data_IF_682946075469
#
_entry.id   IF_682946075469
#
_cell.length_a   1.000
_cell.length_b   1.000
_cell.length_c   1.000
_cell.angle_alpha   90.00
_cell.angle_beta   90.00
_cell.angle_gamma   90.00
#
_symmetry.space_group_name_H-M   'P 1'
#
loop_
_entity.id
_entity.type
_entity.pdbx_description
1 polymer ?
#
# COMPACT_ATOMS: atom_id res chain seq x y z
N UNK A 1 15.42 11.51 14.67
CA UNK A 1 14.57 11.09 13.92
C UNK A 1 14.00 10.74 12.22
N UNK A 2 13.23 9.59 12.04
CA UNK A 2 14.11 8.84 10.83
C UNK A 2 12.69 9.85 9.93
N UNK A 3 11.54 10.27 10.29
CA UNK A 3 10.84 10.81 10.00
C UNK A 3 10.27 11.71 9.93
N UNK A 4 9.59 13.07 9.05
CA UNK A 4 9.88 14.70 9.66
C UNK A 4 7.47 14.79 10.34
N UNK A 5 8.01 15.74 10.68
CA UNK A 5 6.53 15.67 12.02
C UNK A 5 5.80 15.93 10.53
N UNK A 6 5.06 16.82 9.07
CA UNK A 6 4.32 16.27 8.80
C UNK A 6 3.98 15.77 7.98
N UNK A 7 4.72 14.09 8.18
CA UNK A 7 4.29 13.09 7.75
C UNK A 7 3.18 11.88 8.77
N UNK A 8 2.49 11.38 7.87
CA UNK A 8 1.41 10.83 8.63
C UNK A 8 1.65 9.00 8.28
N UNK A 9 1.20 7.83 8.87
CA UNK A 9 1.58 6.40 8.60
C UNK A 9 -0.43 5.92 8.17
N UNK A 10 -0.37 5.92 7.25
CA UNK A 10 -1.87 4.94 6.64
C UNK A 10 -1.57 3.68 6.70
N UNK A 11 -2.53 2.70 6.94
CA UNK A 11 -2.61 1.26 6.58
C UNK A 11 -3.43 1.03 5.86
N UNK A 12 -3.44 0.41 4.60
CA UNK A 12 -4.36 -0.13 3.95
C UNK A 12 -4.27 -1.87 3.61
N UNK A 13 -4.96 -2.28 3.51
CA UNK A 13 -5.72 -4.10 3.94
C UNK A 13 -6.77 -4.39 2.87
N UNK A 14 -6.18 -5.72 2.45
CA UNK A 14 -6.67 -6.06 1.62
C UNK A 14 -6.97 -7.81 1.87
N UNK A 15 -8.52 -8.73 1.66
CA UNK A 15 -7.77 -10.03 2.12
C UNK A 15 -7.46 -10.70 1.04
N UNK A 16 -6.38 -11.55 1.05
CA UNK A 16 -5.68 -12.57 0.28
C UNK A 16 -6.52 -13.94 0.45
N UNK A 17 -6.77 -14.20 -0.46
CA UNK A 17 -7.00 -15.27 -1.25
C UNK A 17 -8.89 -15.73 -0.65
N UNK A 18 -9.44 -16.97 -1.29
CA UNK A 18 -10.57 -17.35 -0.79
C UNK A 18 -10.96 -17.68 0.56
N UNK A 19 -12.02 -17.57 1.12
CA UNK A 19 -12.76 -18.35 2.28
C UNK A 19 -12.52 -19.69 1.92
N UNK A 20 -11.80 -20.41 3.10
CA UNK A 20 -10.88 -21.93 3.44
C UNK A 20 -12.12 -22.00 4.57
N UNK A 21 -13.52 -22.51 4.26
CA UNK A 21 -14.35 -23.51 5.18
C UNK A 21 -13.56 -24.24 6.57
N UNK A 22 -12.48 -24.80 5.93
CA UNK A 22 -11.37 -25.49 6.89
C UNK A 22 -10.58 -24.66 7.55
N UNK A 23 -10.09 -24.00 6.87
CA UNK A 23 -9.51 -23.26 8.21
C UNK A 23 -9.74 -22.24 8.85
N UNK A 24 -11.13 -21.93 8.26
CA UNK A 24 -11.65 -20.60 8.85
C UNK A 24 -10.58 -18.99 9.08
N UNK A 25 -9.68 -19.24 8.46
CA UNK A 25 -8.52 -18.29 8.34
C UNK A 25 -8.68 -17.26 7.41
N UNK A 26 -8.96 -15.87 7.79
CA UNK A 26 -8.36 -14.81 6.49
C UNK A 26 -7.12 -14.15 6.41
N UNK A 27 -6.15 -14.23 5.27
CA UNK A 27 -4.91 -14.28 5.27
C UNK A 27 -4.91 -12.37 4.89
N UNK A 28 -4.96 -11.59 5.55
CA UNK A 28 -4.85 -10.39 5.27
C UNK A 28 -3.48 -9.42 5.45
N UNK A 29 -3.45 -8.88 3.60
CA UNK A 29 -2.62 -8.17 3.57
C UNK A 29 -2.29 -6.61 3.53
N UNK A 30 -1.70 -6.25 4.19
CA UNK A 30 -2.12 -4.73 4.53
C UNK A 30 -0.41 -4.54 3.86
N UNK A 31 -0.51 -2.92 3.61
CA UNK A 31 0.97 -1.92 3.05
C UNK A 31 0.55 -1.09 4.13
N UNK A 32 1.68 -0.37 4.67
CA UNK A 32 2.00 0.47 5.61
C UNK A 32 2.74 1.76 4.86
N UNK A 33 2.04 2.97 4.75
CA UNK A 33 2.21 3.73 4.04
C UNK A 33 2.70 5.10 4.42
N UNK A 34 3.74 5.78 4.44
CA UNK A 34 4.08 7.07 5.17
C UNK A 34 3.98 7.43 4.12
N UNK A 35 3.30 9.18 3.97
CA UNK A 35 3.13 9.92 3.12
C UNK A 35 3.36 11.50 3.75
N UNK A 36 3.42 12.15 3.23
CA UNK A 36 3.61 14.04 3.64
C UNK A 36 2.43 14.17 3.49
N UNK A 37 1.73 14.92 4.56
CA UNK A 37 0.72 14.92 5.29
C UNK A 37 -0.07 15.96 3.99
N UNK A 38 0.43 17.15 3.41
CA UNK A 38 -0.02 17.99 2.56
C UNK A 38 -0.13 17.79 1.14
N UNK A 39 1.09 16.91 1.03
CA UNK A 39 0.95 16.94 -0.60
C UNK A 39 0.22 15.43 -0.94
N UNK A 40 0.51 14.38 -0.16
CA UNK A 40 0.21 12.89 -0.17
C UNK A 40 1.77 12.55 -0.91
N UNK A 41 2.65 13.00 -1.22
CA UNK A 41 3.94 12.27 -1.93
C UNK A 41 4.58 11.45 -0.92
N UNK A 42 4.39 9.67 -1.62
CA UNK A 42 4.97 8.58 -0.54
C UNK A 42 6.38 9.05 0.06
N UNK A 43 6.68 8.49 0.77
CA UNK A 43 7.94 8.51 1.59
C UNK A 43 8.28 7.57 1.83
N UNK A 44 7.37 6.60 2.48
CA UNK A 44 8.10 5.06 2.68
C UNK A 44 7.36 4.04 2.83
N UNK A 45 7.13 3.16 2.88
CA UNK A 45 5.97 1.96 2.95
C UNK A 45 6.40 0.48 3.50
N UNK A 46 6.12 -0.04 3.80
CA UNK A 46 6.23 -1.44 4.41
C UNK A 46 5.15 -2.17 3.72
N UNK A 47 5.16 -3.64 3.79
CA UNK A 47 4.10 -4.44 3.84
C UNK A 47 4.33 -6.00 4.92
N UNK A 48 2.99 -6.85 4.66
CA UNK A 48 3.57 -7.74 6.05
C UNK A 48 3.99 -9.27 5.28
N UNK A 49 4.68 -8.79 4.09
CA UNK A 49 5.19 -10.02 3.29
C UNK A 49 6.55 -10.40 3.80
N UNK A 50 6.74 -12.27 3.75
CA UNK A 50 7.59 -12.63 4.66
C UNK A 50 9.36 -11.75 4.52
N UNK A 51 9.34 -11.78 3.45
CA UNK A 51 10.58 -11.47 2.50
C UNK A 51 10.94 -10.33 2.11
N UNK A 52 11.95 -9.83 2.95
CA UNK A 52 12.40 -8.14 2.58
C UNK A 52 12.57 -7.89 1.50
N UNK A 53 12.78 -8.61 0.04
CA UNK A 53 13.24 -8.36 -1.09
C UNK A 53 11.85 -7.85 -1.89
N UNK A 54 10.52 -8.09 -1.26
CA UNK A 54 9.03 -8.11 -1.87
C UNK A 54 9.16 -6.76 -1.23
N UNK A 55 8.64 -6.37 0.37
CA UNK A 55 8.94 -5.24 0.35
C UNK A 55 9.64 -3.89 -0.39
N UNK A 56 10.92 -4.41 -0.57
CA UNK A 56 11.69 -3.65 -0.87
C UNK A 56 11.09 -3.09 -2.30
N UNK A 57 11.07 -4.25 -3.14
CA UNK A 57 10.15 -4.13 -4.49
C UNK A 57 9.51 -3.14 -4.81
N UNK A 58 8.37 -3.63 -3.68
CA UNK A 58 6.88 -2.08 -3.66
C UNK A 58 7.45 -1.11 -3.44
N UNK A 59 7.92 -1.05 -2.20
CA UNK A 59 8.91 0.57 -2.43
C UNK A 59 9.39 1.11 -3.37
N UNK A 60 10.24 0.57 -4.06
CA UNK A 60 10.99 1.15 -5.48
C UNK A 60 9.94 1.58 -6.22
N UNK A 61 8.64 0.74 -6.32
CA UNK A 61 7.60 1.33 -7.50
C UNK A 61 6.91 2.40 -7.00
N UNK A 62 6.46 2.62 -5.59
CA UNK A 62 5.21 3.97 -5.17
C UNK A 62 6.08 4.65 -4.39
N UNK A 63 7.49 4.93 -3.81
CA UNK A 63 7.94 5.92 -3.44
C UNK A 63 8.16 7.22 -4.11
N UNK A 64 7.59 8.25 -3.96
CA UNK A 64 7.59 9.44 -4.87
C UNK A 64 6.68 9.60 -5.28
N UNK A 65 6.28 8.77 -5.94
CA UNK A 65 4.40 8.97 -6.24
C UNK A 65 3.73 9.90 -5.29
N UNK A 66 2.60 10.40 -6.22
CA UNK A 66 0.91 11.15 -4.88
C UNK A 66 0.60 9.59 -4.83
N UNK A 67 -0.26 9.70 -3.58
CA UNK A 67 -0.89 8.44 -3.22
C UNK A 67 -2.45 8.59 -3.72
N UNK A 68 -2.55 10.14 -4.47
CA UNK A 68 -3.72 10.65 -4.60
C UNK A 68 -3.86 10.48 -6.34
N UNK A 69 -3.12 11.72 -6.85
CA UNK A 69 -3.06 11.90 -8.27
C UNK A 69 -2.29 10.81 -9.02
N UNK A 70 -1.44 9.73 -8.37
CA UNK A 70 -0.51 8.96 -9.11
C UNK A 70 -1.39 7.72 -9.11
N UNK A 71 -2.05 7.52 -8.14
CA UNK A 71 -2.94 6.01 -8.14
C UNK A 71 -2.98 5.64 -9.31
N UNK A 72 -3.19 6.04 -10.33
CA UNK A 72 -3.38 5.30 -12.38
C UNK A 72 -2.01 5.13 -12.30
N UNK A 73 -1.18 5.44 -12.38
CA UNK A 73 0.38 5.12 -13.05
C UNK A 73 0.97 4.25 -11.67
N UNK A 74 1.01 4.28 -10.48
CA UNK A 74 1.04 3.45 -9.24
C UNK A 74 0.23 1.69 -9.78
N UNK A 75 -0.71 1.77 -9.80
CA UNK A 75 -1.49 0.38 -10.64
C UNK A 75 -0.63 0.09 -11.73
N UNK A 76 -0.93 1.15 -12.85
CA UNK A 76 0.06 0.32 -13.79
C UNK A 76 1.24 -0.25 -13.60
N UNK A 77 1.98 0.32 -12.72
CA UNK A 77 3.40 0.20 -12.78
C UNK A 77 3.41 -1.58 -11.81
N UNK A 78 2.36 -1.43 -11.31
CA UNK A 78 2.17 -2.51 -10.25
C UNK A 78 2.07 -3.94 -11.38
N UNK A 79 1.06 -3.54 -11.86
CA UNK A 79 0.50 -4.72 -13.30
C UNK A 79 1.55 -5.19 -14.27
N UNK A 80 2.42 -4.33 -14.61
CA UNK A 80 3.68 -4.45 -15.60
C UNK A 80 4.79 -4.83 -14.98
N UNK A 81 4.76 -4.51 -13.83
CA UNK A 81 6.29 -5.09 -13.10
C UNK A 81 6.22 -6.39 -12.10
N UNK A 82 5.10 -5.86 -11.15
CA UNK A 82 4.90 -7.12 -9.93
C UNK A 82 4.16 -8.12 -10.25
N UNK A 83 4.42 -9.36 -10.66
CA UNK A 83 4.01 -11.01 -11.07
C UNK A 83 3.94 -11.73 -9.70
N UNK A 84 2.60 -12.10 -9.50
CA UNK A 84 2.04 -13.53 -8.51
C UNK A 84 1.10 -12.96 -7.94
N UNK A 85 0.75 -13.72 -6.91
CA UNK A 85 -0.48 -13.94 -6.39
C UNK A 85 -0.78 -12.90 -5.52
N UNK A 86 -0.37 -12.08 -5.05
CA UNK A 86 -0.42 -11.06 -4.18
C UNK A 86 -0.74 -9.92 -5.19
N UNK A 87 -0.76 -9.97 -6.72
CA UNK A 87 -0.43 -8.77 -6.79
C UNK A 87 -1.58 -7.96 -7.10
N UNK A 88 -2.91 -8.43 -7.05
CA UNK A 88 -4.28 -7.98 -6.68
C UNK A 88 -4.33 -7.71 -5.49
N UNK A 89 -4.13 -8.04 -4.15
CA UNK A 89 -4.12 -7.54 -2.96
C UNK A 89 -3.02 -6.50 -3.02
N UNK A 90 -1.82 -6.35 -3.18
CA UNK A 90 -1.17 -4.89 -3.24
C UNK A 90 -1.65 -4.22 -3.40
N UNK A 91 -2.72 -3.86 -4.95
CA UNK A 91 -3.33 -3.30 -5.65
C UNK A 91 -4.62 -2.47 -4.41
N UNK A 92 -4.96 -3.43 -3.88
CA UNK A 92 -6.56 -3.19 -3.30
C UNK A 92 -5.82 -2.47 -2.30
N UNK A 93 -4.91 -2.73 -1.44
CA UNK A 93 -4.14 -2.62 0.00
C UNK A 93 -4.17 -1.36 -0.55
N UNK A 94 -3.17 -0.41 -1.46
CA UNK A 94 -2.96 0.91 -1.91
C UNK A 94 -4.24 1.82 -1.85
N UNK A 95 -4.65 1.26 -2.74
CA UNK A 95 -6.00 1.85 -2.84
C UNK A 95 -7.06 2.02 -1.58
N UNK A 96 -7.40 0.96 -1.00
CA UNK A 96 -7.46 1.37 0.39
C UNK A 96 -7.14 2.21 1.51
N UNK A 97 -5.69 2.51 1.39
CA UNK A 97 -4.59 3.26 1.85
C UNK A 97 -5.06 4.72 1.50
N UNK A 98 -5.38 4.92 -0.28
CA UNK A 98 -5.71 6.12 -0.48
C UNK A 98 -6.96 6.50 0.20
N UNK A 99 -7.84 5.57 -0.07
CA UNK A 99 -9.73 5.83 0.41
C UNK A 99 -9.31 6.44 1.90
N UNK A 100 -8.76 5.97 2.53
CA UNK A 100 -8.53 6.34 4.05
C UNK A 100 -7.53 7.96 3.72
N UNK A 101 -6.45 8.29 3.25
CA UNK A 101 -5.91 9.32 3.07
C UNK A 101 -7.14 10.07 2.67
N UNK A 102 -7.73 10.30 1.74
CA UNK A 102 -9.00 10.97 1.15
C UNK A 102 -9.80 11.58 2.47
N UNK A 103 -10.49 10.43 3.51
CA UNK A 103 -11.28 10.71 4.62
C UNK A 103 -10.48 12.08 5.22
N UNK A 104 -9.33 11.21 5.57
CA UNK A 104 -8.18 12.13 6.75
C UNK A 104 -8.25 13.62 6.08
N UNK A 105 -7.93 13.85 4.72
CA UNK A 105 -8.03 15.49 4.23
C UNK A 105 -9.23 16.22 3.97
N UNK A 106 -10.46 15.26 4.14
CA UNK A 106 -11.45 15.99 4.15
C UNK A 106 -12.50 15.99 5.29
N UNK A 107 -11.84 15.96 6.74
CA UNK A 107 -11.98 16.18 7.76
C UNK A 107 -11.48 17.74 8.76
#
# INVERSE_FOLDING_TARGET
MLYEKNTIYILGTAKIGKNDPISARYNIFFVGIIIERDSGIIIDSTCNMVRDVTTDFIRSIIIGYNLIDDIDQIVEEILDRFYGMAQKAVIAAIKDARNKYIMIKND
#
